data_IF_583373182116
#
_entry.id   IF_583373182116
#
_cell.length_a   1.000
_cell.length_b   1.000
_cell.length_c   1.000
_cell.angle_alpha   90.00
_cell.angle_beta   90.00
_cell.angle_gamma   90.00
#
_symmetry.space_group_name_H-M   'P 1'
#
loop_
_entity.id
_entity.type
_entity.pdbx_description
1 polymer ?
#
# COMPACT_ATOMS: atom_id res chain seq x y z
N UNK A 1 -61.42 62.48 -48.44
CA UNK A 1 -60.97 61.51 -46.92
C UNK A 1 -60.30 60.52 -46.86
N UNK A 2 -58.88 60.79 -46.53
CA UNK A 2 -57.80 60.26 -46.67
C UNK A 2 -57.75 59.68 -45.30
N UNK A 3 -57.58 57.91 -44.88
CA UNK A 3 -57.76 56.94 -44.28
C UNK A 3 -55.95 56.75 -44.08
N UNK A 4 -55.27 57.66 -43.45
CA UNK A 4 -54.37 56.49 -43.15
C UNK A 4 -53.87 55.85 -41.95
N UNK A 5 -53.22 54.38 -42.61
CA UNK A 5 -53.20 53.19 -41.79
C UNK A 5 -51.52 53.05 -40.96
N UNK A 6 -52.27 53.24 -39.37
CA UNK A 6 -50.71 53.20 -38.63
C UNK A 6 -50.30 51.43 -38.76
N UNK A 7 -49.48 51.01 -39.08
CA UNK A 7 -49.09 49.75 -39.10
C UNK A 7 -48.00 49.50 -37.61
N UNK A 8 -48.54 48.82 -36.92
CA UNK A 8 -47.45 48.62 -35.46
C UNK A 8 -46.90 47.63 -35.49
N UNK A 9 -45.41 48.21 -35.63
CA UNK A 9 -44.24 47.23 -35.52
C UNK A 9 -44.11 46.34 -34.22
N UNK A 10 -43.96 45.25 -33.98
CA UNK A 10 -43.49 44.36 -32.76
C UNK A 10 -42.59 44.30 -32.77
N UNK A 11 -41.77 44.94 -31.92
CA UNK A 11 -40.64 44.06 -31.81
C UNK A 11 -40.40 43.07 -30.77
N UNK A 12 -39.85 41.66 -31.52
CA UNK A 12 -39.95 40.83 -30.39
C UNK A 12 -38.48 40.59 -29.98
N UNK A 13 -37.89 40.77 -28.99
CA UNK A 13 -36.89 41.45 -28.50
C UNK A 13 -36.72 39.12 -27.61
N UNK A 14 -35.48 39.13 -28.75
CA UNK A 14 -34.94 37.28 -28.22
C UNK A 14 -34.03 37.48 -27.58
N UNK A 15 -34.79 36.97 -26.02
CA UNK A 15 -33.61 36.92 -24.95
C UNK A 15 -33.13 35.23 -25.08
N UNK A 16 -31.75 35.30 -25.72
CA UNK A 16 -30.55 34.65 -25.62
C UNK A 16 -30.44 34.25 -23.97
N UNK A 17 -30.43 33.20 -23.58
CA UNK A 17 -30.77 33.16 -22.24
C UNK A 17 -29.12 32.25 -22.49
N UNK A 18 -28.06 32.91 -22.00
CA UNK A 18 -26.81 32.43 -21.74
C UNK A 18 -26.69 31.05 -21.00
N UNK A 19 -26.51 30.05 -20.86
CA UNK A 19 -26.40 29.26 -19.82
C UNK A 19 -24.85 28.96 -19.48
N UNK A 20 -24.52 29.78 -18.53
CA UNK A 20 -23.25 29.81 -17.73
C UNK A 20 -23.38 28.06 -17.46
N UNK A 21 -21.80 27.82 -17.60
CA UNK A 21 -21.81 26.26 -17.47
C UNK A 21 -21.42 26.29 -16.15
N UNK A 22 -22.35 25.42 -15.16
CA UNK A 22 -22.50 24.96 -13.61
C UNK A 22 -20.71 24.39 -13.66
N UNK A 23 -20.23 25.35 -12.38
CA UNK A 23 -18.70 24.75 -12.61
C UNK A 23 -18.85 23.66 -11.66
N UNK A 24 -18.80 22.27 -12.44
CA UNK A 24 -19.18 21.12 -11.56
C UNK A 24 -17.74 20.93 -10.34
N UNK A 25 -18.39 20.89 -9.42
CA UNK A 25 -17.06 20.63 -8.34
C UNK A 25 -16.39 19.00 -8.80
N UNK A 26 -15.16 19.77 -8.15
CA UNK A 26 -14.34 18.60 -8.60
C UNK A 26 -15.15 17.27 -8.02
N UNK A 27 -14.63 15.96 -8.44
CA UNK A 27 -15.23 14.84 -8.07
C UNK A 27 -14.09 14.37 -6.68
N UNK A 28 -15.06 13.82 -5.71
CA UNK A 28 -14.13 12.72 -4.53
C UNK A 28 -13.63 11.61 -5.47
N UNK A 29 -12.20 11.73 -4.86
CA UNK A 29 -11.88 10.28 -4.42
C UNK A 29 -11.81 9.82 -3.19
N UNK A 30 -12.75 8.54 -3.16
CA UNK A 30 -12.58 8.44 -1.86
C UNK A 30 -12.00 6.94 -1.38
N UNK A 31 -11.06 6.84 -0.86
CA UNK A 31 -9.72 6.00 -0.30
C UNK A 31 -9.85 5.60 1.13
N UNK A 32 -10.17 4.16 1.19
CA UNK A 32 -10.40 3.51 2.14
C UNK A 32 -8.95 2.97 2.95
N UNK A 33 -8.71 3.80 4.44
CA UNK A 33 -7.39 3.59 5.03
C UNK A 33 -7.70 3.46 6.52
N UNK A 34 -6.87 2.41 6.76
CA UNK A 34 -6.76 2.34 8.60
C UNK A 34 -6.17 4.05 8.76
N UNK A 35 -6.50 4.23 10.20
CA UNK A 35 -7.02 5.63 11.11
C UNK A 35 -5.53 5.14 11.70
N UNK A 36 -5.04 4.39 12.12
CA UNK A 36 -3.52 4.29 12.69
C UNK A 36 -2.79 3.08 11.92
N UNK A 37 -2.19 2.86 11.37
CA UNK A 37 -1.60 2.10 10.75
C UNK A 37 -0.14 2.44 10.40
N UNK A 38 1.09 2.84 11.13
CA UNK A 38 1.96 3.92 10.03
C UNK A 38 2.75 2.42 10.08
N UNK A 39 3.63 2.40 8.94
CA UNK A 39 3.53 3.71 8.34
C UNK A 39 3.18 3.69 7.02
N UNK A 40 1.80 3.02 7.01
CA UNK A 40 1.05 2.43 5.79
C UNK A 40 0.06 3.97 5.46
N UNK A 41 -0.68 3.86 7.29
CA UNK A 41 -2.02 5.28 7.22
C UNK A 41 -1.71 5.65 8.72
N UNK A 42 -2.36 7.12 8.53
CA UNK A 42 -3.06 7.58 9.91
C UNK A 42 -3.60 8.70 9.00
N UNK A 43 -4.71 9.02 10.69
CA UNK A 43 -5.57 10.31 10.45
C UNK A 43 -5.13 11.61 10.27
N UNK A 44 -3.52 11.98 10.76
CA UNK A 44 -2.65 13.13 10.49
C UNK A 44 -2.01 12.63 8.88
N UNK A 45 -2.38 11.95 8.42
CA UNK A 45 -1.71 11.95 6.86
C UNK A 45 -0.27 11.77 6.75
N UNK A 46 0.28 10.83 7.74
CA UNK A 46 1.98 10.79 7.72
C UNK A 46 2.38 9.73 7.13
N UNK A 47 1.47 8.72 7.12
CA UNK A 47 1.44 7.77 6.37
C UNK A 47 2.37 7.64 5.05
N UNK A 48 2.92 6.44 4.43
CA UNK A 48 2.83 6.64 3.03
C UNK A 48 1.77 6.25 2.08
N UNK A 49 1.36 5.20 2.48
CA UNK A 49 -0.24 5.96 1.63
C UNK A 49 -1.22 6.76 1.44
N UNK A 50 -1.03 7.40 2.18
CA UNK A 50 -1.68 8.89 2.77
C UNK A 50 -1.10 9.66 1.53
N UNK A 51 -0.02 10.17 1.27
CA UNK A 51 0.89 10.53 0.48
C UNK A 51 0.71 10.38 -1.04
N UNK A 52 0.76 9.06 -1.33
CA UNK A 52 0.53 8.61 -2.25
C UNK A 52 -1.29 9.05 -2.89
N UNK A 53 -1.97 8.37 -2.14
CA UNK A 53 -3.44 9.11 -2.41
C UNK A 53 -3.45 10.48 -2.52
N UNK A 54 -2.79 11.24 -1.49
CA UNK A 54 -2.94 12.83 -1.92
C UNK A 54 -2.47 12.93 -3.31
N UNK A 55 -1.42 12.80 -3.41
CA UNK A 55 -0.34 12.83 -4.93
C UNK A 55 -1.36 12.09 -5.73
N UNK A 56 -2.26 11.14 -5.92
CA UNK A 56 -3.38 10.23 -6.88
C UNK A 56 -4.37 11.48 -7.17
N UNK A 57 -4.91 11.80 -5.93
CA UNK A 57 -5.96 12.40 -6.08
C UNK A 57 -5.80 13.87 -6.75
N UNK A 58 -4.85 14.41 -6.58
CA UNK A 58 -4.22 15.68 -6.91
C UNK A 58 -3.94 15.55 -8.48
N UNK A 59 -3.40 14.61 -9.28
CA UNK A 59 -3.06 14.15 -10.46
C UNK A 59 -4.04 13.86 -11.21
N UNK A 60 -5.60 13.83 -10.46
CA UNK A 60 -6.76 13.55 -11.52
C UNK A 60 -7.33 14.67 -11.29
N UNK A 61 -7.30 15.74 -10.38
CA UNK A 61 -8.17 17.11 -9.83
C UNK A 61 -9.04 16.86 -9.50
N UNK A 62 -9.41 15.71 -8.49
CA UNK A 62 -10.26 15.16 -7.24
C UNK A 62 -9.76 15.49 -6.40
N UNK A 63 -10.95 15.77 -5.18
CA UNK A 63 -10.56 15.84 -3.62
C UNK A 63 -10.58 14.91 -3.29
N UNK A 64 -9.77 14.29 -2.34
CA UNK A 64 -9.29 13.13 -1.88
C UNK A 64 -10.29 13.44 -0.22
N UNK A 65 -10.80 12.33 -0.03
CA UNK A 65 -11.79 12.08 1.05
C UNK A 65 -11.24 10.62 1.84
N UNK A 66 -10.88 10.34 3.22
CA UNK A 66 -11.01 9.05 3.23
C UNK A 66 -11.94 8.60 3.91
N UNK A 67 -12.10 7.27 3.75
CA UNK A 67 -13.21 6.34 4.69
C UNK A 67 -12.36 6.01 5.44
N UNK A 68 -12.34 5.91 6.66
CA UNK A 68 -11.28 5.26 8.21
C UNK A 68 -12.55 4.18 8.31
N UNK A 69 -11.70 3.13 8.43
CA UNK A 69 -11.68 1.89 9.40
C UNK A 69 -10.62 0.82 9.31
N UNK A 70 -10.11 0.21 10.52
CA UNK A 70 -9.46 -1.19 10.65
C UNK A 70 -8.90 -1.78 9.60
N UNK A 71 -7.95 -1.98 9.28
CA UNK A 71 -7.49 -3.38 8.73
C UNK A 71 -7.57 -4.61 9.05
N UNK A 72 -7.17 -4.17 10.89
CA UNK A 72 -6.57 -5.03 11.90
C UNK A 72 -8.22 -5.88 12.42
N UNK A 73 -8.40 -6.71 13.05
CA UNK A 73 -9.44 -7.50 13.50
C UNK A 73 -10.06 -8.83 12.87
N UNK A 74 -10.82 -9.64 13.55
CA UNK A 74 -10.81 -10.91 12.83
C UNK A 74 -11.70 -10.80 11.66
N UNK A 75 -10.81 -11.10 10.76
CA UNK A 75 -11.12 -11.50 9.34
C UNK A 75 -10.20 -9.72 8.40
N UNK A 76 -9.15 -9.41 9.53
CA UNK A 76 -8.60 -8.85 8.57
C UNK A 76 -8.41 -8.27 7.49
N UNK A 77 -7.48 -7.98 6.23
CA UNK A 77 -8.01 -7.21 4.73
C UNK A 77 -9.39 -8.16 4.65
N UNK A 78 -9.31 -9.10 4.11
CA UNK A 78 -10.65 -9.41 3.40
C UNK A 78 -11.85 -9.13 3.59
N UNK A 79 -12.44 -8.15 5.33
CA UNK A 79 -13.44 -7.98 5.64
C UNK A 79 -13.25 -6.15 5.87
N UNK A 80 -12.45 -5.65 5.59
CA UNK A 80 -12.01 -4.15 5.48
C UNK A 80 -12.45 -3.98 4.09
N UNK A 81 -11.93 -5.23 3.17
CA UNK A 81 -12.75 -4.85 1.62
C UNK A 81 -14.58 -5.19 1.56
N UNK A 82 -14.37 -6.55 2.16
CA UNK A 82 -15.83 -6.68 2.00
C UNK A 82 -16.95 -5.35 2.87
N UNK A 83 -16.37 -4.75 3.98
CA UNK A 83 -17.33 -3.60 4.83
C UNK A 83 -17.17 -2.62 4.06
N UNK A 84 -16.13 -2.33 3.14
CA UNK A 84 -15.90 -0.83 2.74
C UNK A 84 -16.06 -0.50 1.35
N UNK A 85 -14.75 -1.27 0.73
CA UNK A 85 -14.65 -1.07 -0.91
C UNK A 85 -16.02 -1.75 -1.35
N UNK A 86 -16.68 -3.01 -1.33
CA UNK A 86 -17.49 -3.48 -1.38
C UNK A 86 -18.96 -2.76 -1.50
N UNK A 87 -19.11 -2.39 -0.36
CA UNK A 87 -20.48 -1.50 -0.24
C UNK A 87 -20.24 -0.41 -0.24
N UNK A 88 -19.50 -0.15 -1.49
CA UNK A 88 -19.14 1.39 -2.19
C UNK A 88 -19.18 2.63 -1.03
N UNK A 89 -18.87 2.57 0.14
CA UNK A 89 -18.34 3.52 1.40
C UNK A 89 -17.03 4.24 0.98
N UNK A 90 -16.27 3.50 -0.14
CA UNK A 90 -14.87 3.98 -1.02
C UNK A 90 -14.74 3.11 -2.06
N UNK A 91 -14.27 3.99 -2.97
CA UNK A 91 -13.68 3.71 -4.06
C UNK A 91 -12.52 3.03 -4.66
N UNK A 92 -10.76 3.40 -3.98
CA UNK A 92 -9.98 3.25 -3.99
C UNK A 92 -9.69 2.10 -2.44
N UNK A 93 -8.21 1.48 -2.34
CA UNK A 93 -7.06 0.97 -1.32
C UNK A 93 -6.17 1.28 -1.95
N UNK A 94 -5.32 1.58 -0.87
CA UNK A 94 -3.86 2.05 -1.46
C UNK A 94 -2.94 0.47 -1.44
N UNK A 95 -1.74 0.21 -1.59
CA UNK A 95 -0.81 -0.43 -1.54
C UNK A 95 -1.54 -2.18 -1.36
N UNK A 96 -1.93 -2.77 -1.79
CA UNK A 96 -1.96 -3.92 -2.14
C UNK A 96 -1.80 -4.96 -3.16
N UNK A 97 -1.40 -6.25 -3.05
CA UNK A 97 -0.86 -7.33 -3.49
C UNK A 97 -1.34 -7.19 -4.68
N UNK A 98 -0.62 -7.07 -6.39
CA UNK A 98 -1.43 -7.07 -7.49
C UNK A 98 -2.32 -8.44 -7.83
N UNK A 99 -1.60 -9.74 -7.15
CA UNK A 99 -2.20 -11.07 -7.65
C UNK A 99 -3.45 -10.96 -6.50
N UNK A 100 -3.90 -10.36 -5.85
CA UNK A 100 -5.24 -10.34 -4.69
C UNK A 100 -6.70 -10.54 -5.63
N UNK A 101 -7.16 -11.42 -5.10
CA UNK A 101 -8.31 -11.67 -5.72
C UNK A 101 -9.85 -11.31 -5.94
N UNK A 102 -9.80 -11.09 -4.27
CA UNK A 102 -10.96 -10.17 -4.02
C UNK A 102 -11.19 -8.67 -4.72
N UNK A 103 -10.51 -7.75 -5.42
CA UNK A 103 -10.37 -6.68 -5.49
C UNK A 103 -9.77 -6.89 -7.04
N UNK A 104 -9.87 -5.65 -7.80
CA UNK A 104 -9.47 -5.21 -8.97
C UNK A 104 -7.83 -4.18 -9.11
N UNK A 105 -7.39 -4.82 -9.25
CA UNK A 105 -5.76 -4.29 -8.99
C UNK A 105 -5.31 -3.55 -10.43
N UNK A 106 -4.42 -2.38 -9.74
CA UNK A 106 -3.77 -1.67 -11.24
C UNK A 106 -2.16 -2.39 -11.47
N UNK A 107 -2.27 -1.77 -12.64
CA UNK A 107 -0.32 -2.44 -12.94
C UNK A 107 0.03 -1.62 -11.93
N UNK A 108 1.04 -2.50 -11.12
CA UNK A 108 2.14 -1.78 -9.96
C UNK A 108 3.06 -0.83 -10.52
N UNK A 109 2.89 -0.11 -9.20
CA UNK A 109 3.53 0.99 -9.25
C UNK A 109 5.04 0.79 -8.99
N UNK A 110 4.97 -0.03 -7.58
CA UNK A 110 6.45 -0.80 -6.84
C UNK A 110 6.66 -2.37 -7.06
N UNK A 111 7.54 -2.46 -6.45
CA UNK A 111 8.19 -4.13 -6.11
C UNK A 111 8.95 -3.40 -4.55
N UNK A 112 8.17 -4.54 -3.38
CA UNK A 112 8.37 -4.84 -2.03
C UNK A 112 8.48 -5.84 -1.95
N UNK A 113 9.32 -6.53 -0.68
CA UNK A 113 9.66 -7.82 -0.14
C UNK A 113 9.74 -7.75 1.30
N UNK A 114 9.40 -8.99 1.67
CA UNK A 114 10.25 -9.26 3.04
C UNK A 114 11.65 -9.45 3.21
N UNK A 115 11.98 -8.89 4.68
CA UNK A 115 13.38 -8.79 4.52
C UNK A 115 13.74 -9.36 6.26
N UNK A 116 15.37 -9.90 5.85
CA UNK A 116 15.80 -9.81 7.32
C UNK A 116 16.06 -8.66 7.80
N UNK A 117 16.15 -8.16 8.91
CA UNK A 117 16.97 -6.99 9.61
C UNK A 117 17.59 -7.77 10.54
N UNK A 118 18.41 -7.14 10.86
CA UNK A 118 19.49 -7.78 12.24
C UNK A 118 20.35 -6.59 12.24
N UNK A 119 21.70 -6.87 13.67
CA UNK A 119 22.60 -5.47 13.93
C UNK A 119 23.63 -5.83 12.72
N UNK A 120 24.20 -4.87 11.87
CA UNK A 120 25.36 -5.07 10.70
C UNK A 120 27.03 -4.99 11.80
N UNK A 121 26.58 -4.92 12.62
CA UNK A 121 28.05 -5.79 13.62
C UNK A 121 27.82 -7.30 13.78
N UNK A 122 26.75 -7.62 13.55
CA UNK A 122 26.93 -9.11 13.61
C UNK A 122 27.79 -9.88 12.50
N UNK A 123 27.15 -9.40 11.61
CA UNK A 123 28.26 -9.59 10.40
C UNK A 123 27.30 -11.43 9.81
N UNK A 124 25.85 -11.52 9.81
CA UNK A 124 25.25 -12.57 9.72
C UNK A 124 25.63 -12.77 8.31
N UNK A 125 25.98 -13.99 7.33
CA UNK A 125 25.74 -14.89 6.64
C UNK A 125 24.48 -15.19 6.27
N UNK A 126 23.61 -13.93 5.99
CA UNK A 126 21.94 -14.71 5.34
C UNK A 126 22.02 -13.64 4.39
N UNK A 127 21.46 -14.48 3.00
CA UNK A 127 21.07 -14.10 2.15
C UNK A 127 19.55 -14.86 1.11
N UNK A 128 18.98 -15.46 2.14
CA UNK A 128 18.32 -16.15 2.19
C UNK A 128 17.16 -17.25 3.12
N UNK A 129 16.28 -17.78 3.21
CA UNK A 129 15.73 -18.56 3.91
C UNK A 129 16.57 -19.93 4.47
N UNK A 130 17.12 -20.41 3.10
CA UNK A 130 18.16 -21.65 3.61
C UNK A 130 19.53 -21.34 4.02
N UNK A 131 19.77 -20.25 4.06
CA UNK A 131 21.19 -19.42 5.23
C UNK A 131 21.31 -20.23 6.19
N UNK A 132 22.37 -21.59 6.30
CA UNK A 132 22.38 -21.82 7.49
C UNK A 132 22.46 -21.36 8.57
N UNK A 133 23.42 -20.12 8.68
CA UNK A 133 23.07 -19.17 9.60
C UNK A 133 22.23 -19.20 10.26
N UNK A 134 21.17 -18.88 10.25
CA UNK A 134 19.48 -18.55 10.67
C UNK A 134 19.26 -19.81 11.41
N UNK A 135 19.76 -21.09 11.58
CA UNK A 135 19.66 -22.44 12.30
C UNK A 135 20.36 -22.39 13.84
N UNK A 136 20.93 -21.34 14.16
CA UNK A 136 21.68 -21.22 15.32
C UNK A 136 21.22 -19.23 15.76
N UNK A 137 20.56 -19.08 15.13
CA UNK A 137 19.59 -17.44 15.48
C UNK A 137 18.36 -17.59 16.40
N UNK A 138 18.03 -16.88 16.73
CA UNK A 138 16.66 -16.20 17.69
C UNK A 138 15.84 -15.66 16.73
N UNK A 139 14.67 -15.93 15.82
CA UNK A 139 14.25 -15.56 14.81
C UNK A 139 13.02 -14.74 15.40
N UNK A 140 12.96 -13.71 15.04
CA UNK A 140 11.58 -12.77 15.06
C UNK A 140 10.84 -12.94 13.48
N UNK A 141 9.61 -12.73 13.68
CA UNK A 141 9.26 -13.05 12.47
C UNK A 141 7.11 -12.44 12.35
N UNK A 142 6.70 -11.69 11.51
CA UNK A 142 5.31 -11.70 11.52
C UNK A 142 4.43 -12.98 11.30
N UNK A 143 3.65 -12.64 12.06
CA UNK A 143 2.46 -14.04 12.12
C UNK A 143 1.85 -13.90 11.08
N UNK A 144 1.30 -15.34 10.34
CA UNK A 144 0.28 -15.36 9.50
C UNK A 144 0.73 -15.32 8.37
N UNK A 145 1.74 -15.09 7.72
CA UNK A 145 2.48 -14.56 6.59
C UNK A 145 3.52 -15.63 5.66
N UNK A 146 4.27 -15.06 4.30
CA UNK A 146 4.83 -15.56 3.51
C UNK A 146 6.02 -16.13 4.69
N UNK A 147 6.72 -14.96 5.68
CA UNK A 147 7.95 -15.25 6.54
C UNK A 147 7.79 -16.44 7.61
N UNK A 148 6.54 -16.85 7.74
CA UNK A 148 6.44 -17.97 8.72
C UNK A 148 6.39 -18.88 8.15
N UNK A 149 5.63 -19.23 6.72
CA UNK A 149 5.61 -20.31 6.03
C UNK A 149 7.18 -20.75 5.94
N UNK A 150 7.86 -19.93 5.51
CA UNK A 150 8.93 -20.39 4.99
C UNK A 150 9.98 -20.60 6.31
N UNK A 151 10.08 -20.29 7.44
CA UNK A 151 10.56 -20.88 8.80
C UNK A 151 9.93 -21.97 8.77
N UNK A 152 8.82 -22.53 8.98
CA UNK A 152 7.93 -23.77 9.22
C UNK A 152 8.44 -25.17 8.23
N UNK A 153 8.53 -24.82 7.01
CA UNK A 153 8.90 -25.91 5.83
C UNK A 153 10.80 -25.91 6.15
N UNK A 154 11.43 -25.34 7.05
CA UNK A 154 12.56 -25.13 7.23
C UNK A 154 13.24 -25.82 8.96
N UNK A 155 12.04 -26.02 9.66
CA UNK A 155 11.81 -26.22 11.13
C UNK A 155 12.58 -25.00 11.92
N UNK A 156 13.04 -24.12 11.22
CA UNK A 156 13.30 -22.77 12.15
C UNK A 156 11.90 -22.20 13.06
N UNK A 157 10.86 -22.56 12.92
CA UNK A 157 9.95 -21.91 13.81
C UNK A 157 9.82 -22.44 14.86
N UNK A 158 10.39 -23.44 15.74
CA UNK A 158 10.38 -24.31 16.95
C UNK A 158 11.44 -23.18 18.02
N UNK A 159 12.20 -22.06 17.67
CA UNK A 159 13.00 -21.47 17.89
C UNK A 159 12.81 -20.01 17.90
N UNK A 160 11.27 -20.08 17.04
CA UNK A 160 10.88 -18.00 16.56
C UNK A 160 10.36 -17.68 17.51
N UNK A 161 10.28 -16.43 17.32
CA UNK A 161 8.80 -15.53 18.24
C UNK A 161 8.40 -14.78 17.33
N UNK A 162 7.12 -14.94 17.26
CA UNK A 162 5.76 -14.59 16.24
C UNK A 162 5.79 -12.98 16.91
N UNK A 163 5.51 -11.91 16.00
CA UNK A 163 4.85 -10.94 16.55
C UNK A 163 3.89 -10.78 15.84
N UNK A 164 2.36 -10.33 15.98
CA UNK A 164 1.32 -9.95 15.59
C UNK A 164 0.67 -8.98 15.41
N UNK A 165 0.33 -7.99 14.45
CA UNK A 165 -0.06 -6.74 13.96
C UNK A 165 -1.62 -6.96 14.33
N UNK A 166 -2.28 -8.14 15.08
CA UNK A 166 -3.40 -7.91 14.80
C UNK A 166 -4.55 -7.21 15.91
N UNK A 167 -3.93 -6.76 17.19
CA UNK A 167 -4.11 -6.49 17.72
C UNK A 167 -4.01 -5.50 18.83
N UNK A 168 -2.85 -4.39 18.56
CA UNK A 168 -2.46 -3.26 18.88
C UNK A 168 -1.93 -2.15 17.51
N UNK A 169 -2.24 -1.20 17.73
CA UNK A 169 -1.75 -0.31 16.17
C UNK A 169 -0.51 -0.06 16.74
N UNK A 170 0.23 -0.37 15.31
CA UNK A 170 1.71 -0.16 15.00
C UNK A 170 2.98 -1.15 15.84
N UNK A 171 2.37 -2.16 16.22
CA UNK A 171 3.18 -2.91 17.76
C UNK A 171 3.77 -3.87 17.07
N UNK A 172 3.58 -4.53 15.72
CA UNK A 172 4.46 -5.65 15.51
C UNK A 172 6.04 -5.36 15.04
N UNK A 173 5.62 -4.58 14.47
CA UNK A 173 6.97 -3.83 13.59
C UNK A 173 7.67 -3.30 14.27
N UNK A 174 7.34 -2.50 15.25
CA UNK A 174 7.91 -1.52 16.08
C UNK A 174 8.19 -2.97 17.89
N UNK A 175 7.97 -3.20 17.74
CA UNK A 175 8.20 -4.30 19.13
C UNK A 175 8.89 -5.16 18.37
N UNK A 176 9.16 -6.14 17.26
CA UNK A 176 10.03 -6.57 16.96
C UNK A 176 11.37 -5.82 17.18
N UNK A 177 11.12 -4.46 16.42
CA UNK A 177 12.60 -3.73 16.35
C UNK A 177 13.15 -3.48 18.02
N UNK A 178 12.26 -2.87 18.88
CA UNK A 178 12.16 -3.08 20.60
C UNK A 178 12.79 -4.93 20.43
N UNK A 179 12.93 -5.71 20.21
CA UNK A 179 13.36 -7.14 20.58
C UNK A 179 14.63 -7.29 20.24
N UNK A 180 14.77 -6.67 18.88
CA UNK A 180 16.13 -6.89 18.42
C UNK A 180 16.82 -5.92 18.94
N UNK A 181 16.22 -4.76 19.61
CA UNK A 181 17.64 -3.49 20.15
C UNK A 181 17.59 -4.42 21.40
N UNK A 182 16.73 -5.28 22.35
CA UNK A 182 17.49 -5.32 23.86
C UNK A 182 17.68 -6.93 23.53
N UNK A 183 18.07 -7.42 22.50
CA UNK A 183 18.58 -8.67 22.07
C UNK A 183 17.69 -9.97 22.17
N UNK A 184 16.58 -9.62 22.78
CA UNK A 184 15.39 -10.49 22.45
C UNK A 184 15.45 -11.72 21.10
N UNK A 185 15.98 -11.36 19.96
CA UNK A 185 15.55 -11.89 18.54
C UNK A 185 17.06 -11.43 17.99
N UNK A 186 17.78 -12.35 17.76
CA UNK A 186 19.24 -11.94 16.64
C UNK A 186 18.71 -11.16 15.27
N UNK A 187 17.84 -12.02 14.68
CA UNK A 187 17.34 -11.46 13.16
C UNK A 187 16.04 -11.35 13.31
N UNK A 188 15.44 -10.54 12.65
CA UNK A 188 13.64 -10.29 12.71
C UNK A 188 13.49 -10.84 11.06
N UNK A 189 12.23 -11.07 10.61
CA UNK A 189 11.94 -11.39 9.31
C UNK A 189 10.51 -10.35 9.14
N UNK A 190 10.84 -9.64 8.22
CA UNK A 190 9.42 -8.93 8.25
C UNK A 190 9.08 -8.12 7.05
N UNK A 191 7.70 -7.88 6.73
CA UNK A 191 7.31 -6.78 5.00
C UNK A 191 7.90 -5.47 5.67
N UNK A 192 9.13 -5.29 4.54
CA UNK A 192 9.74 -3.90 3.97
C UNK A 192 9.51 -2.77 4.42
N UNK A 193 7.96 -2.41 3.92
CA UNK A 193 7.52 -1.18 4.01
C UNK A 193 6.99 -0.87 5.50
N UNK A 194 6.76 -2.36 6.36
CA UNK A 194 6.47 -1.60 7.36
C UNK A 194 7.35 -1.28 8.93
N UNK A 195 8.42 -1.64 7.86
CA UNK A 195 10.03 -1.33 9.23
C UNK A 195 11.26 0.17 8.38
N UNK A 196 10.39 -0.07 7.12
CA UNK A 196 11.35 0.56 6.46
C UNK A 196 11.69 2.51 6.72
N UNK A 197 10.18 3.08 7.07
CA UNK A 197 10.75 3.92 7.82
C UNK A 197 10.99 4.41 8.63
N UNK A 198 10.83 3.15 10.07
CA UNK A 198 11.94 3.27 11.44
C UNK A 198 13.39 3.42 11.14
N UNK A 199 13.61 2.41 10.27
CA UNK A 199 15.12 1.95 10.09
C UNK A 199 15.55 3.25 9.24
N UNK A 200 15.11 4.38 8.73
CA UNK A 200 15.50 5.22 8.19
C UNK A 200 16.63 6.33 9.13
N UNK A 201 16.15 6.23 10.43
CA UNK A 201 16.83 6.50 11.95
C UNK A 201 17.66 5.62 12.71
N UNK A 202 17.81 4.75 12.30
CA UNK A 202 18.57 3.28 12.66
C UNK A 202 19.31 2.28 11.79
N UNK A 203 20.63 3.34 11.05
CA UNK A 203 21.65 3.25 10.12
C UNK A 203 22.40 1.49 10.97
N UNK A 204 22.51 1.06 12.14
CA UNK A 204 23.02 -0.05 12.93
C UNK A 204 22.53 -1.04 12.11
N UNK A 205 21.45 -1.42 11.71
CA UNK A 205 20.54 -2.84 10.90
C UNK A 205 21.09 -2.80 9.63
N UNK A 206 21.07 -4.12 9.36
CA UNK A 206 21.03 -4.46 7.84
C UNK A 206 19.85 -4.78 7.44
N UNK A 207 19.30 -4.55 6.41
CA UNK A 207 18.11 -5.22 5.45
C UNK A 207 18.10 -5.55 4.55
N UNK A 208 17.90 -6.88 4.50
CA UNK A 208 18.64 -7.91 3.28
C UNK A 208 17.43 -8.61 2.65
N UNK A 209 17.23 -8.49 1.47
CA UNK A 209 15.80 -8.78 0.98
C UNK A 209 15.55 -10.57 1.01
N UNK A 210 14.54 -10.90 1.56
CA UNK A 210 14.31 -12.41 1.42
C UNK A 210 13.94 -13.06 -0.23
N UNK A 211 14.74 -13.78 -1.00
CA UNK A 211 14.50 -14.13 -2.51
C UNK A 211 13.46 -14.80 -2.60
N UNK A 212 12.54 -15.10 -3.57
CA UNK A 212 11.69 -16.16 -4.03
C UNK A 212 12.87 -17.32 -4.21
N UNK A 213 11.89 -18.58 -3.82
CA UNK A 213 12.55 -19.82 -3.42
C UNK A 213 11.91 -20.93 -3.96
N UNK A 214 12.31 -21.92 -4.48
CA UNK A 214 11.67 -22.89 -4.78
C UNK A 214 12.37 -24.38 -4.14
N UNK A 215 13.37 -23.57 -3.62
CA UNK A 215 14.47 -25.20 -2.34
C UNK A 215 13.61 -26.09 -1.84
N UNK A 216 12.32 -25.79 -1.44
CA UNK A 216 11.42 -26.70 -0.22
C UNK A 216 10.24 -27.51 -1.79
N UNK A 217 10.94 -27.13 -3.07
CA UNK A 217 9.66 -28.21 -3.81
C UNK A 217 8.33 -27.56 -4.49
N UNK A 218 8.51 -26.34 -3.50
CA UNK A 218 7.30 -25.88 -3.85
C UNK A 218 7.48 -24.15 -4.18
N UNK A 219 7.14 -23.26 -4.89
CA UNK A 219 6.92 -21.58 -4.64
C UNK A 219 6.84 -21.34 -3.29
N UNK A 220 7.71 -20.32 -3.28
CA UNK A 220 8.15 -19.75 -1.72
C UNK A 220 8.03 -18.12 -2.70
N UNK A 221 7.13 -17.43 -2.35
CA UNK A 221 6.76 -15.93 -2.75
C UNK A 221 7.41 -14.86 -1.46
N UNK A 222 7.69 -14.25 -1.40
CA UNK A 222 8.52 -12.93 -0.86
C UNK A 222 8.45 -11.46 -0.97
N UNK A 223 8.51 -11.21 -2.67
CA UNK A 223 8.42 -9.94 -3.21
C UNK A 223 7.17 -10.37 -3.80
N UNK A 224 6.41 -9.20 -3.35
CA UNK A 224 5.30 -8.98 -4.26
C UNK A 224 5.02 -7.63 -5.03
N UNK A 225 4.74 -7.13 -6.42
CA UNK A 225 4.49 -6.02 -7.24
C UNK A 225 2.88 -5.27 -6.49
N UNK A 226 3.27 -4.18 -5.51
CA UNK A 226 2.33 -3.33 -5.18
C UNK A 226 1.21 -2.63 -6.25
N UNK A 227 0.25 -2.50 -6.13
CA UNK A 227 -0.89 -2.12 -6.77
C UNK A 227 -1.45 -1.31 -5.58
N UNK A 228 -2.36 -0.24 -6.58
CA UNK A 228 -3.38 0.45 -5.84
C UNK A 228 -4.35 -0.74 -6.26
N UNK A 229 -5.95 -0.40 -5.85
CA UNK A 229 -7.31 -1.41 -6.03
C UNK A 229 -8.47 -0.69 -6.26
N UNK A 230 -9.34 -1.24 -6.95
CA UNK A 230 -11.20 -0.61 -7.03
C UNK A 230 -11.57 -1.90 -6.99
N UNK A 231 -13.06 -1.93 -6.55
CA UNK A 231 -14.19 -2.87 -6.27
C UNK A 231 -13.54 -3.72 -7.93
N UNK A 232 -14.22 -4.87 -7.34
CA UNK A 232 -14.17 -5.82 -8.65
C UNK A 232 -15.40 -5.67 -9.73
N UNK A 233 -15.40 -5.55 -10.67
CA UNK A 233 -16.21 -4.73 -12.01
C UNK A 233 -16.17 -3.47 -11.81
N UNK A 234 -15.58 -2.74 -11.38
CA UNK A 234 -15.41 -0.81 -11.48
C UNK A 234 -13.93 -1.12 -12.17
N UNK A 235 -13.89 -1.26 -13.71
CA UNK A 235 -12.86 -0.70 -14.69
C UNK A 235 -12.26 0.61 -14.90
N UNK A 236 -13.91 1.56 -14.99
CA UNK A 236 -13.51 2.41 -14.84
C UNK A 236 -12.56 3.57 -13.65
N UNK A 237 -12.49 2.86 -12.59
CA UNK A 237 -11.88 3.31 -11.77
C UNK A 237 -10.44 2.98 -11.67
N UNK A 238 -10.27 1.35 -11.63
CA UNK A 238 -9.20 0.90 -12.04
C UNK A 238 -8.16 1.74 -13.37
N UNK A 239 -9.05 2.10 -14.41
CA UNK A 239 -8.26 2.55 -15.59
C UNK A 239 -7.85 4.22 -15.36
N UNK A 240 -8.29 4.78 -14.79
CA UNK A 240 -8.24 5.87 -13.65
C UNK A 240 -7.12 6.27 -13.47
N UNK A 241 -6.48 5.25 -12.14
CA UNK A 241 -5.70 5.11 -11.70
C UNK A 241 -4.46 4.45 -12.31
N UNK A 242 -4.83 3.49 -13.17
CA UNK A 242 -3.65 3.05 -13.78
C UNK A 242 -3.05 4.08 -15.17
N UNK A 243 -3.93 5.16 -15.60
CA UNK A 243 -3.50 6.69 -16.23
C UNK A 243 -2.34 7.34 -15.35
N UNK A 244 -3.14 7.30 -14.12
CA UNK A 244 -2.28 8.52 -12.92
C UNK A 244 -0.87 7.52 -12.90
N UNK A 245 -1.02 6.54 -12.69
CA UNK A 245 0.52 5.38 -12.33
C UNK A 245 1.01 5.50 -13.68
N UNK A 246 0.75 5.21 -15.07
CA UNK A 246 1.74 5.27 -16.46
C UNK A 246 2.68 6.71 -16.39
N UNK A 247 1.69 7.73 -16.17
CA UNK A 247 1.91 9.33 -16.27
C UNK A 247 3.00 9.63 -15.36
N UNK A 248 2.78 9.20 -13.71
CA UNK A 248 3.49 9.56 -12.83
C UNK A 248 4.17 8.74 -11.91
N UNK A 249 4.31 7.99 -12.35
CA UNK A 249 5.31 6.60 -11.82
C UNK A 249 7.01 7.06 -10.73
N UNK A 250 7.61 7.65 -11.16
CA UNK A 250 9.19 8.77 -11.05
C UNK A 250 8.12 9.18 -10.11
N UNK A 251 7.21 10.19 -9.84
CA UNK A 251 6.73 10.84 -8.57
C UNK A 251 6.04 9.87 -7.20
N UNK A 252 5.12 8.93 -8.04
CA UNK A 252 4.35 7.65 -6.81
C UNK A 252 6.13 7.16 -5.73
N UNK A 253 6.74 6.95 -7.21
CA UNK A 253 8.30 6.20 -6.12
C UNK A 253 8.76 6.62 -5.47
N UNK A 254 8.90 8.15 -5.93
CA UNK A 254 9.74 9.28 -4.95
C UNK A 254 9.55 9.42 -3.46
N UNK A 255 7.41 9.34 -3.55
CA UNK A 255 7.15 9.34 -2.51
C UNK A 255 7.10 8.37 -1.53
N UNK A 256 7.22 7.14 -1.98
CA UNK A 256 7.72 5.95 -0.93
C UNK A 256 9.29 5.60 -0.69
N UNK A 257 9.85 6.33 -1.75
CA UNK A 257 11.70 5.95 -0.96
C UNK A 257 11.85 7.09 0.30
N UNK A 258 10.51 8.47 -0.21
CA UNK A 258 11.02 9.69 0.65
C UNK A 258 10.52 8.93 1.85
N UNK A 259 9.67 8.25 2.43
CA UNK A 259 8.77 8.37 3.25
C UNK A 259 9.41 6.63 3.89
N UNK A 260 10.78 6.36 3.49
CA UNK A 260 11.87 4.89 3.40
C UNK A 260 10.93 3.40 2.99
N UNK A 261 10.55 3.26 1.78
CA UNK A 261 10.25 2.44 1.20
C UNK A 261 11.01 2.18 0.30
N UNK A 262 11.83 1.08 0.63
CA UNK A 262 12.95 0.57 -0.29
C UNK A 262 12.25 -0.04 -1.83
N UNK A 263 12.66 0.43 -2.62
CA UNK A 263 11.65 0.23 -4.03
C UNK A 263 12.65 -1.33 -4.37
N UNK A 264 12.75 -2.27 -4.84
CA UNK A 264 12.86 -3.50 -5.57
C UNK A 264 13.02 -3.50 -6.92
N UNK A 265 14.39 -4.01 -7.73
CA UNK A 265 13.12 -4.59 -9.21
C UNK A 265 13.75 -6.01 -9.13
N UNK A 266 12.88 -6.62 -10.28
CA UNK A 266 12.97 -8.09 -10.76
C UNK A 266 13.80 -8.59 -10.59
N UNK A 267 15.25 -8.13 -11.01
CA UNK A 267 16.47 -9.13 -9.86
C UNK A 267 16.85 -8.76 -8.94
N UNK A 268 16.74 -8.42 -7.86
CA UNK A 268 17.02 -8.19 -6.78
C UNK A 268 16.16 -9.13 -5.82
N UNK A 269 15.27 -9.48 -6.38
CA UNK A 269 14.02 -10.36 -5.61
C UNK A 269 13.63 -11.77 -6.46
N UNK A 270 14.55 -12.26 -7.33
CA UNK A 270 14.65 -13.55 -7.87
C UNK A 270 14.76 -14.82 -7.49
N UNK A 271 14.44 -15.47 -8.21
CA UNK A 271 14.59 -17.02 -7.03
C UNK A 271 16.25 -17.51 -7.65
N UNK A 272 17.07 -17.53 -6.39
CA UNK A 272 18.76 -18.21 -6.57
C UNK A 272 18.48 -19.51 -6.93
#
# INVERSE_FOLDING_TARGET
VIRTKLARFVFAAAFMAVALPAAAGAADLRVCADPDYMPFSDKAGEGFENKVAAYTAHALGEKLVYVWASTRGNGGFDQFVHENLDKKKCDVVMDVPYAADNILATEPYYISSYVFIYPKKKHYDISSMDSPALKGLRIGFEADTPAENGLKLRTLIIHATPFDSTDAPNSDTDEMLQALAAGKIAVGVTWEPAVGYYLRTLPQYAVVAVPNSRSQGSPEQYAFPMSMAARLGDSATRDKLNRVIAAHKAQLTAILAHNGVKLYQPADIASQ
#
